data_IF_639652437745
#
_entry.id   IF_639652437745
#
_cell.length_a   1.000
_cell.length_b   1.000
_cell.length_c   1.000
_cell.angle_alpha   90.00
_cell.angle_beta   90.00
_cell.angle_gamma   90.00
#
_symmetry.space_group_name_H-M   'P 1'
#
loop_
_entity.id
_entity.type
_entity.pdbx_description
1 polymer ?
#
# COMPACT_ATOMS: atom_id res chain seq x y z
N UNK A 1 1.61 -7.13 3.33
CA UNK A 1 1.25 -7.24 4.97
C UNK A 1 0.18 -8.85 4.54
N UNK A 2 0.69 -9.91 5.07
CA UNK A 2 0.17 -11.26 4.63
C UNK A 2 -1.87 -11.06 5.23
N UNK A 3 -1.51 -10.65 6.11
CA UNK A 3 -2.28 -10.82 7.56
C UNK A 3 -2.18 -9.55 8.42
N UNK A 4 -3.36 -8.09 7.87
CA UNK A 4 -3.18 -7.39 9.08
C UNK A 4 -3.75 -7.81 10.20
N UNK A 5 -4.82 -8.58 10.41
CA UNK A 5 -5.37 -9.00 11.86
C UNK A 5 -4.51 -9.60 12.83
N UNK A 6 -3.96 -10.68 11.71
CA UNK A 6 -2.98 -11.33 12.91
C UNK A 6 -1.72 -10.23 13.22
N UNK A 7 -1.01 -9.80 12.48
CA UNK A 7 0.03 -8.36 12.37
C UNK A 7 -0.70 -7.59 13.83
N UNK A 8 -1.58 -7.33 13.68
CA UNK A 8 -2.38 -5.68 14.80
C UNK A 8 -2.49 -6.77 15.90
N UNK A 9 -2.82 -7.95 16.37
CA UNK A 9 -2.72 -8.64 17.54
C UNK A 9 -1.42 -8.80 18.13
N UNK A 10 -0.33 -8.66 17.14
CA UNK A 10 0.93 -8.92 18.01
C UNK A 10 1.25 -7.58 19.03
N UNK A 11 2.00 -7.21 19.88
CA UNK A 11 2.84 -6.50 20.86
C UNK A 11 2.60 -5.50 20.32
N UNK A 12 3.11 -4.22 20.97
CA UNK A 12 3.39 -2.87 20.53
C UNK A 12 5.05 -2.74 20.14
N UNK A 13 5.82 -4.00 20.56
CA UNK A 13 7.10 -3.83 20.75
C UNK A 13 7.99 -4.09 19.30
N UNK A 14 6.69 -5.45 18.97
CA UNK A 14 6.76 -6.07 17.44
C UNK A 14 6.34 -5.14 16.42
N UNK A 15 5.02 -4.63 16.45
CA UNK A 15 4.79 -3.66 15.49
C UNK A 15 5.67 -2.44 15.22
N UNK A 16 6.44 -1.68 16.53
CA UNK A 16 7.27 -0.64 16.34
C UNK A 16 8.41 -1.39 15.80
N UNK A 17 9.13 -2.81 15.77
CA UNK A 17 10.08 -3.03 14.93
C UNK A 17 9.65 -3.17 13.54
N UNK A 18 8.47 -3.58 13.15
CA UNK A 18 8.61 -3.49 11.40
C UNK A 18 8.05 -2.04 11.11
N UNK A 19 6.99 -1.50 12.09
CA UNK A 19 6.23 -0.17 11.39
C UNK A 19 6.89 1.04 12.52
N UNK A 20 7.79 1.21 11.89
CA UNK A 20 8.63 2.25 13.14
C UNK A 20 7.46 3.79 13.12
N UNK A 21 7.53 4.08 14.25
CA UNK A 21 6.38 5.38 14.62
C UNK A 21 7.57 6.69 13.88
N UNK A 22 8.82 6.05 14.22
CA UNK A 22 9.57 7.48 13.47
C UNK A 22 9.69 7.31 11.41
N UNK A 23 9.30 6.26 11.24
CA UNK A 23 9.74 6.49 9.45
C UNK A 23 7.93 6.10 9.05
N UNK A 24 7.62 7.48 8.74
CA UNK A 24 6.51 7.65 8.57
C UNK A 24 6.19 8.00 7.04
N UNK A 25 7.27 8.33 6.14
CA UNK A 25 7.15 8.26 4.93
C UNK A 25 7.15 6.72 4.43
N UNK A 26 5.82 6.28 3.70
CA UNK A 26 5.29 4.97 3.63
C UNK A 26 4.70 4.54 2.35
N UNK A 27 4.64 3.43 1.56
CA UNK A 27 4.20 3.42 0.19
C UNK A 27 3.54 2.08 0.63
N UNK A 28 2.07 1.62 0.70
CA UNK A 28 1.59 0.06 0.35
C UNK A 28 1.26 0.37 -1.11
N UNK A 29 1.26 -1.00 -1.77
CA UNK A 29 1.07 -1.26 -2.67
C UNK A 29 0.09 -2.43 -2.75
N UNK A 30 -1.00 -2.65 -3.62
CA UNK A 30 -1.89 -3.81 -3.82
C UNK A 30 -3.32 -3.53 -4.88
N UNK A 31 -2.90 -4.47 -5.39
CA UNK A 31 -4.46 -4.20 -6.47
C UNK A 31 -5.46 -4.66 -5.89
N UNK A 32 -5.92 -3.44 -5.07
CA UNK A 32 -7.35 -3.38 -4.44
C UNK A 32 -7.58 -2.27 -3.69
N UNK A 33 -8.41 -1.47 -2.54
CA UNK A 33 -9.00 -0.65 -2.36
C UNK A 33 -7.97 -0.16 -1.47
N UNK A 34 -7.80 1.37 -2.21
CA UNK A 34 -6.88 2.09 -0.87
C UNK A 34 -6.94 2.46 0.45
N UNK A 35 -8.34 2.34 0.75
CA UNK A 35 -8.74 3.57 1.81
C UNK A 35 -8.49 1.98 3.08
N UNK A 36 -7.83 1.02 3.03
CA UNK A 36 -8.09 -0.35 3.81
C UNK A 36 -6.42 0.05 4.24
N UNK A 37 -5.60 0.51 3.49
CA UNK A 37 -4.06 0.68 3.93
C UNK A 37 -3.86 2.14 4.43
N UNK A 38 -4.83 2.99 4.70
CA UNK A 38 -4.41 4.11 5.36
C UNK A 38 -3.98 4.27 6.48
N UNK A 39 -4.53 2.98 7.50
CA UNK A 39 -4.44 2.45 8.98
C UNK A 39 -2.92 1.95 8.99
N UNK A 40 -1.70 1.71 8.03
CA UNK A 40 -0.11 1.36 8.11
C UNK A 40 0.46 2.52 7.20
N UNK A 41 -0.25 3.58 6.09
CA UNK A 41 0.77 4.49 5.82
C UNK A 41 0.78 5.63 6.71
N UNK A 42 -0.32 6.07 7.35
CA UNK A 42 -0.73 6.97 7.69
C UNK A 42 -0.71 8.12 6.98
N UNK A 43 -1.46 9.63 7.67
CA UNK A 43 -1.39 10.61 7.32
C UNK A 43 -0.09 10.82 5.99
N UNK A 44 0.70 10.95 6.58
CA UNK A 44 2.26 11.12 5.56
C UNK A 44 2.58 10.47 4.78
N UNK A 45 1.99 8.92 4.28
CA UNK A 45 2.26 8.09 3.74
C UNK A 45 0.82 8.33 2.29
N UNK A 46 1.42 7.15 1.25
CA UNK A 46 0.94 6.85 -0.04
C UNK A 46 0.02 5.17 -0.37
N UNK A 47 -0.69 5.00 -1.30
CA UNK A 47 -1.38 4.11 -1.32
C UNK A 47 -1.93 3.63 -3.07
N UNK A 48 0.07 2.77 -3.80
CA UNK A 48 -1.10 2.43 -4.74
C UNK A 48 -2.01 1.20 -4.97
N UNK A 49 -3.28 1.49 -5.74
CA UNK A 49 -4.20 0.64 -5.61
C UNK A 49 -5.03 1.14 -6.96
N UNK A 50 -6.42 0.24 -6.35
CA UNK A 50 -7.58 0.42 -7.40
C UNK A 50 -8.86 0.84 -6.46
N UNK A 51 -9.55 2.04 -6.83
CA UNK A 51 -10.41 2.35 -6.24
C UNK A 51 -11.98 2.92 -6.97
N UNK A 52 -11.97 1.60 -7.95
CA UNK A 52 -12.42 1.36 -9.13
C UNK A 52 -12.88 0.50 -9.99
N UNK A 53 -14.20 0.35 -10.29
CA UNK A 53 -14.00 -1.53 -11.00
C UNK A 53 -12.81 -1.54 -11.91
N UNK A 54 -12.84 -2.92 -12.19
CA UNK A 54 -11.85 -3.12 -13.00
C UNK A 54 -12.48 -3.32 -15.05
N UNK A 55 -11.53 -3.62 -15.60
CA UNK A 55 -12.22 -3.19 -16.99
C UNK A 55 -11.73 -4.73 -17.85
N UNK A 56 -12.31 -5.06 -18.70
CA UNK A 56 -12.46 -6.50 -19.55
C UNK A 56 -10.83 -6.15 -20.24
N UNK A 57 -9.62 -6.49 -19.85
CA UNK A 57 -8.45 -6.50 -21.10
C UNK A 57 -7.38 -7.75 -20.17
N UNK A 58 -6.37 -8.08 -20.93
CA UNK A 58 -5.19 -8.53 -20.18
C UNK A 58 -4.79 -8.19 -19.14
N UNK A 59 -4.10 -9.15 -17.92
CA UNK A 59 -3.81 -8.70 -17.06
C UNK A 59 -3.00 -7.12 -16.95
N UNK A 60 -1.70 -7.48 -18.26
CA UNK A 60 -0.76 -6.71 -17.79
C UNK A 60 -0.70 -5.67 -18.48
N UNK A 61 -2.09 -5.47 -19.38
CA UNK A 61 -2.51 -3.82 -19.67
C UNK A 61 -3.26 -3.49 -18.45
N UNK A 62 -4.01 -4.03 -17.96
CA UNK A 62 -4.77 -3.84 -16.46
C UNK A 62 -3.68 -3.15 -15.43
N UNK A 63 -2.84 -3.65 -15.56
CA UNK A 63 -2.00 -3.04 -14.39
C UNK A 63 -1.10 -2.05 -14.80
N UNK A 64 -0.46 -1.74 -15.92
CA UNK A 64 -0.15 -0.11 -16.50
C UNK A 64 -1.49 0.38 -16.56
N UNK A 65 -2.88 0.50 -17.19
CA UNK A 65 -3.98 1.48 -17.25
C UNK A 65 -3.76 2.03 -15.37
N UNK A 66 -4.05 1.00 -14.64
CA UNK A 66 -4.41 1.01 -13.21
C UNK A 66 -3.61 1.67 -12.54
N UNK A 67 -1.97 1.91 -13.51
CA UNK A 67 -0.90 1.94 -12.72
C UNK A 67 -0.26 1.08 -11.54
N UNK A 68 -0.52 0.05 -11.47
CA UNK A 68 -0.07 -1.17 -10.31
C UNK A 68 1.62 -1.43 -11.21
N UNK A 69 2.95 -0.64 -11.01
CA UNK A 69 3.87 -0.70 -11.79
C UNK A 69 4.89 -0.51 -10.83
N UNK A 70 5.93 -1.28 -10.65
CA UNK A 70 7.18 -0.65 -9.98
C UNK A 70 7.33 0.90 -9.91
N UNK A 71 7.39 1.10 -11.60
CA UNK A 71 7.59 2.86 -11.53
C UNK A 71 7.09 3.65 -11.16
N UNK A 72 5.25 3.30 -10.57
CA UNK A 72 4.57 4.36 -10.06
C UNK A 72 4.81 4.17 -8.98
N UNK A 73 4.95 2.86 -7.92
CA UNK A 73 5.73 2.71 -6.72
C UNK A 73 6.90 3.46 -5.89
N UNK A 74 7.55 3.60 -7.11
CA UNK A 74 8.66 4.38 -6.98
C UNK A 74 8.95 6.00 -7.36
N UNK A 75 7.21 6.58 -7.91
CA UNK A 75 7.29 8.24 -8.22
C UNK A 75 6.19 8.04 -6.47
N UNK A 76 5.59 7.55 -5.56
CA UNK A 76 4.89 7.41 -5.03
C UNK A 76 5.74 7.70 -3.66
N UNK A 77 6.77 6.93 -3.91
CA UNK A 77 7.78 6.65 -2.61
C UNK A 77 8.63 8.29 -2.78
N UNK A 78 8.73 8.36 -3.83
CA UNK A 78 9.63 9.93 -4.05
C UNK A 78 8.98 11.14 -3.85
N UNK A 79 7.62 11.13 -3.71
CA UNK A 79 6.64 11.97 -3.54
C UNK A 79 6.36 12.79 -2.17
N UNK A 80 6.79 11.29 -1.18
CA UNK A 80 6.53 11.90 0.29
C UNK A 80 7.52 12.64 1.08
#
# INVERSE_FOLDING_TARGET
>A
MPSTDVFDRQDAAYRESVLPNAVRKRVAVEAGVTGFWRKYVGLDGDVVGIDTFGASAPADQLYAYFKITAEHVVQAAKAL
#
